data_IF_939714806102
#
_entry.id   IF_939714806102
#
_cell.length_a   1.000
_cell.length_b   1.000
_cell.length_c   1.000
_cell.angle_alpha   90.00
_cell.angle_beta   90.00
_cell.angle_gamma   90.00
#
_symmetry.space_group_name_H-M   'P 1'
#
loop_
_entity.id
_entity.type
_entity.pdbx_description
1 polymer ?
#
# COMPACT_ATOMS: atom_id res chain seq x y z
N UNK A 1 2.37 3.51 -16.84
CA UNK A 1 2.79 2.07 -15.73
C UNK A 1 1.32 3.27 -15.10
N UNK A 2 0.23 2.54 -14.47
CA UNK A 2 -1.20 3.26 -14.61
C UNK A 2 -1.99 2.24 -13.82
N UNK A 3 -1.86 2.96 -12.46
CA UNK A 3 -3.30 2.52 -10.97
C UNK A 3 -3.69 3.09 -10.43
N UNK A 4 -5.09 2.20 -10.48
CA UNK A 4 -6.70 2.90 -10.38
C UNK A 4 -6.89 1.93 -8.92
N UNK A 5 -6.95 2.78 -7.81
CA UNK A 5 -7.42 2.34 -6.67
C UNK A 5 -8.98 2.75 -6.60
N UNK A 6 -10.35 1.46 -6.00
CA UNK A 6 -11.47 2.11 -5.60
C UNK A 6 -11.43 1.34 -4.08
N UNK A 7 -12.19 1.89 -3.45
CA UNK A 7 -12.24 1.29 -2.05
C UNK A 7 -14.21 1.77 -1.70
N UNK A 8 -15.08 0.45 -1.74
CA UNK A 8 -16.23 0.16 -1.52
C UNK A 8 -16.78 -0.31 0.02
N UNK A 9 -17.50 0.50 0.65
CA UNK A 9 -18.50 -0.21 1.73
C UNK A 9 -18.85 -1.46 1.04
N UNK A 10 -19.06 -2.64 1.60
CA UNK A 10 -19.69 -3.91 1.28
C UNK A 10 -21.11 -3.50 1.88
N UNK A 11 -21.33 -3.26 2.48
CA UNK A 11 -23.09 -3.11 3.25
C UNK A 11 -23.89 -2.03 2.19
N UNK A 12 -23.47 -2.38 0.73
CA UNK A 12 -24.08 -0.68 -0.17
C UNK A 12 -23.57 -0.28 -1.10
N UNK A 13 -22.36 -0.57 -1.13
CA UNK A 13 -20.67 0.02 -2.59
C UNK A 13 -21.46 1.07 -2.52
N UNK A 14 -21.01 2.04 -1.53
CA UNK A 14 -20.73 3.14 -1.34
C UNK A 14 -19.06 3.35 -1.07
N UNK A 15 -19.12 4.35 -2.43
CA UNK A 15 -17.54 4.50 -2.59
C UNK A 15 -16.98 5.37 -1.34
N UNK A 16 -15.69 4.49 -0.99
CA UNK A 16 -15.17 5.18 -0.06
C UNK A 16 -14.09 6.42 -0.43
N UNK A 17 -13.20 5.94 -1.55
CA UNK A 17 -12.37 6.56 -2.20
C UNK A 17 -12.30 6.10 -3.43
N UNK A 18 -11.67 6.92 -4.46
CA UNK A 18 -10.88 6.35 -5.60
C UNK A 18 -9.78 7.47 -5.84
N UNK A 19 -8.62 6.60 -6.07
CA UNK A 19 -7.17 7.35 -6.13
C UNK A 19 -6.94 6.44 -7.15
N UNK A 20 -6.44 7.82 -8.14
CA UNK A 20 -5.27 7.28 -9.76
C UNK A 20 -4.08 7.88 -9.60
N UNK A 21 -2.81 7.14 -10.01
CA UNK A 21 -1.61 7.44 -10.06
C UNK A 21 -1.31 6.69 -11.65
N UNK A 22 -0.51 7.68 -12.55
CA UNK A 22 -0.05 7.58 -13.13
C UNK A 22 -0.82 8.42 -14.87
N UNK A 23 -0.37 8.01 -16.11
CA UNK A 23 -0.62 8.19 -17.25
C UNK A 23 -2.19 7.74 -17.91
N UNK A 24 -3.38 7.58 -17.03
CA UNK A 24 -4.30 7.40 -17.09
C UNK A 24 -5.56 8.06 -16.84
N UNK A 25 -6.63 8.40 -17.72
CA UNK A 25 -7.55 9.53 -18.06
C UNK A 25 -8.55 8.35 -17.16
N UNK A 26 -9.16 9.67 -16.52
CA UNK A 26 -10.46 9.34 -15.31
C UNK A 26 -11.39 7.88 -16.10
N UNK A 27 -11.41 6.78 -15.20
CA UNK A 27 -12.00 6.04 -15.39
C UNK A 27 -13.50 6.40 -16.09
N UNK A 28 -14.27 5.90 -17.35
CA UNK A 28 -15.61 6.80 -17.79
C UNK A 28 -16.33 6.35 -16.37
N UNK A 29 -17.42 6.85 -16.13
CA UNK A 29 -18.74 6.76 -15.21
C UNK A 29 -19.87 5.47 -15.37
N UNK A 30 -19.70 4.81 -16.49
CA UNK A 30 -20.12 3.23 -16.92
C UNK A 30 -19.14 2.65 -16.33
N UNK A 31 -17.82 2.69 -16.90
CA UNK A 31 -16.83 1.51 -16.20
C UNK A 31 -16.54 1.39 -14.42
N UNK A 32 -17.00 2.98 -13.69
CA UNK A 32 -16.72 2.60 -12.43
C UNK A 32 -18.44 1.84 -12.06
N UNK A 33 -19.31 2.42 -12.53
CA UNK A 33 -20.43 1.70 -12.03
C UNK A 33 -20.40 0.27 -12.40
N UNK A 34 -19.91 -0.29 -13.68
CA UNK A 34 -19.25 -1.35 -13.61
C UNK A 34 -18.80 -2.22 -13.08
N UNK A 35 -17.46 -1.73 -12.73
CA UNK A 35 -16.77 -2.37 -11.33
C UNK A 35 -17.06 -2.42 -10.27
N UNK A 36 -17.94 -1.68 -10.07
CA UNK A 36 -18.57 -1.34 -7.94
C UNK A 36 -19.91 -2.49 -8.90
N UNK A 37 -20.54 -2.81 -9.43
CA UNK A 37 -21.81 -3.66 -9.44
C UNK A 37 -21.28 -5.02 -9.77
N UNK A 38 -20.13 -5.46 -10.57
CA UNK A 38 -20.01 -6.68 -10.66
C UNK A 38 -19.40 -7.36 -9.35
N UNK A 39 -19.23 -7.11 -8.15
CA UNK A 39 -18.80 -8.05 -7.24
C UNK A 39 -19.79 -8.37 -6.58
N UNK A 40 -21.08 -7.40 -6.38
CA UNK A 40 -22.35 -7.15 -6.05
C UNK A 40 -22.88 -8.28 -6.35
N UNK A 41 -22.96 -8.47 -7.62
CA UNK A 41 -23.91 -9.17 -8.38
C UNK A 41 -23.43 -10.68 -8.59
N UNK A 42 -22.15 -11.11 -8.42
CA UNK A 42 -21.20 -12.12 -8.57
C UNK A 42 -21.32 -12.73 -6.78
N UNK A 43 -21.82 -12.06 -6.05
CA UNK A 43 -22.02 -12.11 -4.62
C UNK A 43 -23.49 -12.32 -4.58
N UNK A 44 -24.54 -12.20 -4.71
CA UNK A 44 -25.14 -12.74 -4.96
C UNK A 44 -26.01 -14.16 -5.60
N UNK A 45 -25.00 -14.23 -6.43
CA UNK A 45 -25.18 -15.61 -7.19
C UNK A 45 -24.46 -16.48 -6.17
N UNK A 46 -23.81 -15.90 -4.96
CA UNK A 46 -23.31 -16.86 -4.00
C UNK A 46 -21.57 -17.15 -4.71
N UNK A 47 -21.26 -16.72 -5.58
CA UNK A 47 -19.44 -16.33 -6.16
C UNK A 47 -18.95 -15.22 -5.70
N UNK A 48 -17.38 -15.39 -5.48
CA UNK A 48 -16.42 -14.29 -5.45
C UNK A 48 -15.52 -14.03 -6.47
N UNK A 49 -15.56 -13.01 -6.91
CA UNK A 49 -14.20 -12.30 -8.12
C UNK A 49 -13.44 -11.78 -7.61
N UNK A 50 -11.87 -12.25 -7.80
CA UNK A 50 -10.87 -12.48 -7.22
C UNK A 50 -10.20 -11.35 -8.34
N UNK A 51 -9.82 -12.32 -9.01
CA UNK A 51 -8.90 -11.80 -10.23
C UNK A 51 -9.34 -11.50 -11.96
N UNK A 52 -9.32 -10.61 -12.68
CA UNK A 52 -9.84 -10.29 -13.78
C UNK A 52 -8.80 -10.15 -14.62
N UNK A 53 -8.25 -10.58 -15.60
CA UNK A 53 -7.56 -9.84 -17.02
C UNK A 53 -8.25 -9.66 -18.12
N UNK A 54 -7.92 -8.32 -18.71
CA UNK A 54 -7.85 -7.78 -20.12
C UNK A 54 -6.72 -7.68 -20.68
N UNK A 55 -6.71 -6.86 -22.00
CA UNK A 55 -5.37 -7.32 -23.00
C UNK A 55 -4.72 -6.39 -22.45
N UNK A 56 -4.78 -5.56 -21.42
CA UNK A 56 -4.07 -4.36 -20.94
C UNK A 56 -3.85 -3.86 -19.91
N UNK A 57 -5.23 -4.56 -18.94
CA UNK A 57 -5.59 -4.28 -17.80
C UNK A 57 -5.52 -5.56 -16.64
N UNK A 58 -5.12 -5.73 -15.79
CA UNK A 58 -5.29 -6.68 -14.38
C UNK A 58 -6.26 -6.29 -13.32
N UNK A 59 -7.87 -6.40 -13.13
CA UNK A 59 -8.14 -6.12 -12.17
C UNK A 59 -7.98 -6.85 -11.29
N UNK A 60 -8.28 -6.14 -9.71
CA UNK A 60 -8.43 -7.77 -8.54
C UNK A 60 -9.38 -6.88 -7.41
N UNK A 61 -10.53 -7.52 -7.10
CA UNK A 61 -11.20 -7.50 -6.50
C UNK A 61 -10.74 -8.01 -4.65
N UNK A 62 -10.67 -7.35 -4.00
CA UNK A 62 -10.33 -8.29 -2.45
C UNK A 62 -11.47 -7.40 -1.24
N UNK A 63 -12.26 -9.09 -0.71
CA UNK A 63 -12.89 -8.85 -0.06
C UNK A 63 -12.15 -8.42 1.61
N UNK A 64 -12.22 -7.55 2.56
CA UNK A 64 -11.82 -7.69 3.57
C UNK A 64 -13.16 -7.84 4.78
N UNK A 65 -13.33 -8.86 5.60
CA UNK A 65 -14.04 -8.85 6.83
C UNK A 65 -15.58 -8.93 6.10
N UNK A 66 -15.91 -8.64 5.08
CA UNK A 66 -17.03 -8.68 4.98
C UNK A 66 -17.71 -7.09 4.96
N UNK A 67 -16.47 -6.27 4.89
CA UNK A 67 -16.56 -4.26 5.65
C UNK A 67 -16.37 -3.87 4.23
N UNK A 68 -15.18 -4.15 3.14
CA UNK A 68 -14.42 -2.90 2.56
C UNK A 68 -14.25 -4.17 1.41
N UNK A 69 -14.73 -3.49 0.33
CA UNK A 69 -14.00 -4.55 -0.83
C UNK A 69 -13.17 -2.95 -1.40
N UNK A 70 -11.48 -3.60 -1.56
CA UNK A 70 -10.78 -2.74 -2.57
C UNK A 70 -10.54 -3.58 -3.38
N UNK A 71 -10.90 -2.68 -4.90
CA UNK A 71 -10.81 -2.79 -6.49
C UNK A 71 -9.27 -2.25 -6.78
N UNK A 72 -8.48 -3.30 -8.03
CA UNK A 72 -7.37 -2.46 -7.56
C UNK A 72 -7.42 -2.88 -9.19
N UNK A 73 -7.36 -1.50 -10.03
CA UNK A 73 -6.94 -1.80 -11.55
C UNK A 73 -5.26 -1.37 -11.86
N UNK A 74 -4.62 -1.97 -12.31
CA UNK A 74 -3.58 -2.48 -12.88
C UNK A 74 -2.89 -2.33 -14.55
N UNK A 75 -1.82 -1.40 -15.23
CA UNK A 75 -1.87 -1.48 -16.41
C UNK A 75 -0.24 -1.45 -16.42
N UNK A 76 0.65 -2.78 -16.67
CA UNK A 76 1.86 -3.18 -16.85
C UNK A 76 2.73 -3.25 -15.61
N UNK A 77 2.08 -3.95 -14.62
CA UNK A 77 2.90 -4.07 -13.25
C UNK A 77 2.77 -5.77 -13.20
N UNK A 78 3.65 -6.63 -12.78
CA UNK A 78 3.27 -7.76 -12.53
C UNK A 78 2.24 -8.67 -11.04
N UNK A 79 1.96 -9.05 -10.92
CA UNK A 79 0.56 -9.85 -9.97
C UNK A 79 0.76 -9.68 -8.49
N UNK A 80 2.17 -10.16 -8.32
CA UNK A 80 2.32 -9.68 -6.54
C UNK A 80 2.15 -8.20 -6.22
N UNK A 81 2.37 -7.29 -7.07
CA UNK A 81 2.42 -6.06 -5.92
C UNK A 81 0.76 -6.07 -5.82
N UNK A 82 -0.36 -6.25 -6.91
CA UNK A 82 -1.37 -6.37 -6.94
C UNK A 82 -2.40 -6.52 -5.45
N UNK A 83 -1.91 -7.67 -4.94
CA UNK A 83 -2.50 -7.78 -3.95
C UNK A 83 -1.97 -7.47 -2.64
N UNK A 84 -0.72 -7.19 -2.90
CA UNK A 84 0.37 -6.41 -1.87
C UNK A 84 0.04 -5.21 -1.39
N UNK A 85 -0.43 -4.52 -2.69
CA UNK A 85 -1.13 -3.18 -3.10
C UNK A 85 -2.63 -2.93 -2.19
N UNK A 86 -3.56 -3.80 -2.22
CA UNK A 86 -4.67 -4.15 -1.47
C UNK A 86 -4.92 -4.38 0.49
N UNK A 87 -3.66 -5.24 0.19
CA UNK A 87 -3.31 -5.17 1.64
C UNK A 87 -2.47 -3.69 2.69
N UNK A 88 -1.90 -3.40 1.90
CA UNK A 88 -1.15 -2.04 2.41
C UNK A 88 -2.20 -0.76 2.39
N UNK A 89 -3.28 -0.83 1.95
CA UNK A 89 -4.24 0.11 1.85
C UNK A 89 -5.27 -0.41 2.68
N UNK A 90 -5.67 -1.43 2.83
CA UNK A 90 -6.39 -1.88 4.06
C UNK A 90 -5.75 -2.08 5.50
N UNK A 91 -4.14 -2.11 5.73
CA UNK A 91 -3.72 -1.81 6.58
C UNK A 91 -3.84 -0.44 6.75
N UNK A 92 -3.46 0.47 5.71
CA UNK A 92 -3.50 1.78 6.47
C UNK A 92 -5.10 2.16 7.26
N UNK A 93 -6.02 1.91 6.68
CA UNK A 93 -7.33 1.79 7.48
C UNK A 93 -7.56 0.98 8.74
N UNK A 94 -6.85 0.05 8.70
CA UNK A 94 -6.56 -0.37 10.22
C UNK A 94 -6.01 0.39 11.26
N UNK A 95 -4.95 1.06 10.72
CA UNK A 95 -3.99 2.33 11.95
C UNK A 95 -4.93 2.80 12.13
N UNK A 96 -5.74 3.33 11.74
CA UNK A 96 -6.84 4.87 11.98
C UNK A 96 -8.43 4.26 12.38
N UNK A 97 -8.54 2.76 12.15
CA UNK A 97 -10.12 2.38 12.65
C UNK A 97 -9.93 1.32 13.05
N UNK A 98 -10.10 1.16 14.26
CA UNK A 98 -10.22 -0.74 15.07
C UNK A 98 -11.06 -1.26 14.32
N UNK A 99 -10.69 -2.49 14.71
CA UNK A 99 -11.32 -3.57 13.64
C UNK A 99 -12.35 -3.87 13.90
N UNK A 100 -12.87 -4.30 15.34
CA UNK A 100 -14.18 -3.63 15.83
C UNK A 100 -15.21 -3.34 15.45
N UNK A 101 -14.89 -1.92 14.98
CA UNK A 101 -15.36 -0.79 14.34
C UNK A 101 -15.68 -0.69 12.71
N UNK A 102 -15.19 -1.77 11.99
CA UNK A 102 -14.97 -2.07 10.49
C UNK A 102 -16.06 -2.53 10.49
N UNK A 103 -17.25 -3.25 11.16
CA UNK A 103 -18.49 -3.99 10.95
C UNK A 103 -19.18 -3.35 11.37
N UNK A 104 -18.98 -2.01 11.53
CA UNK A 104 -19.92 -1.08 12.59
C UNK A 104 -20.65 0.19 10.99
N UNK A 105 -21.84 0.33 10.95
CA UNK A 105 -22.21 1.58 9.97
C UNK A 105 -21.88 2.83 10.09
N UNK A 106 -21.71 3.77 11.42
CA UNK A 106 -20.08 3.76 11.42
C UNK A 106 -19.26 4.59 10.80
N UNK A 107 -18.63 3.26 10.00
CA UNK A 107 -17.19 2.89 9.93
C UNK A 107 -17.31 4.02 8.35
N UNK A 108 -18.17 4.86 7.75
CA UNK A 108 -18.33 5.16 6.63
C UNK A 108 -17.63 6.41 6.90
N UNK A 109 -18.41 7.51 8.13
CA UNK A 109 -18.16 8.74 8.73
C UNK A 109 -17.21 8.67 9.27
N UNK A 110 -16.80 8.17 10.24
CA UNK A 110 -15.24 7.95 10.45
C UNK A 110 -13.98 7.56 9.42
N UNK A 111 -14.10 6.94 8.89
CA UNK A 111 -13.20 6.83 7.45
C UNK A 111 -13.14 8.26 6.76
N UNK A 112 -14.55 8.80 6.50
CA UNK A 112 -14.31 10.35 6.01
C UNK A 112 -13.52 11.13 6.76
N UNK A 113 -13.70 11.70 7.92
CA UNK A 113 -13.53 11.98 9.31
C UNK A 113 -11.88 12.10 8.96
N UNK A 114 -11.39 11.12 9.20
CA UNK A 114 -9.53 10.19 9.55
C UNK A 114 -8.77 10.45 7.80
N UNK A 115 -10.03 10.89 6.57
CA UNK A 115 -9.40 11.06 5.52
C UNK A 115 -7.79 11.62 5.14
N UNK A 116 -7.80 12.74 6.06
CA UNK A 116 -6.46 13.59 5.80
C UNK A 116 -5.32 12.95 6.66
N UNK A 117 -5.29 11.61 7.30
CA UNK A 117 -4.44 11.04 7.92
C UNK A 117 -3.95 9.90 6.93
N UNK A 118 -4.62 8.53 6.54
CA UNK A 118 -4.77 7.25 6.09
C UNK A 118 -4.50 7.96 4.34
N UNK A 119 -4.83 8.65 4.05
CA UNK A 119 -4.77 9.41 2.44
C UNK A 119 -3.23 9.45 1.96
N UNK A 120 -2.51 10.86 3.16
CA UNK A 120 -1.60 10.54 2.39
C UNK A 120 -0.16 9.01 2.67
N UNK A 121 -0.79 7.73 3.12
CA UNK A 121 -0.22 6.15 3.32
C UNK A 121 -0.69 6.02 2.15
N UNK A 122 -2.29 6.03 1.93
CA UNK A 122 -2.31 5.20 0.28
C UNK A 122 -1.44 6.21 -0.58
N UNK A 123 -1.42 7.53 -0.81
CA UNK A 123 -0.57 7.94 -2.17
C UNK A 123 0.87 7.68 -1.65
N UNK A 124 0.96 7.42 -0.93
CA UNK A 124 2.79 6.59 -0.58
C UNK A 124 2.85 5.27 -0.89
N UNK A 125 1.75 4.07 -0.92
CA UNK A 125 1.58 3.13 -0.95
C UNK A 125 1.42 3.17 -2.64
N UNK A 126 1.29 3.83 -3.29
CA UNK A 126 0.57 4.25 -5.08
C UNK A 126 1.71 4.21 -5.36
N UNK A 127 2.87 5.10 -4.54
CA UNK A 127 3.87 5.75 -5.53
C UNK A 127 4.77 4.89 -5.35
N UNK A 128 5.08 3.78 -3.95
CA UNK A 128 5.73 2.66 -3.83
C UNK A 128 5.84 1.61 -4.89
N UNK A 129 4.02 1.49 -5.51
CA UNK A 129 3.96 0.62 -6.41
C UNK A 129 4.51 1.22 -7.85
N UNK A 130 4.11 2.29 -7.71
CA UNK A 130 4.28 3.12 -9.22
C UNK A 130 5.87 2.97 -9.32
N UNK A 131 6.97 3.12 -8.53
CA UNK A 131 8.53 3.18 -8.89
C UNK A 131 9.31 2.42 -8.64
N UNK A 132 8.51 0.83 -9.23
CA UNK A 132 9.55 -0.32 -8.74
C UNK A 132 10.19 -0.59 -7.64
N UNK A 133 9.90 0.44 -6.61
CA UNK A 133 10.29 0.54 -4.81
C UNK A 133 10.31 -1.44 -4.75
N UNK A 134 9.48 -1.83 -5.16
CA UNK A 134 9.35 -3.50 -4.80
C UNK A 134 10.43 -4.52 -5.13
N UNK A 135 11.68 -3.90 -5.62
CA UNK A 135 13.01 -4.42 -5.73
C UNK A 135 13.71 -4.71 -4.28
N UNK A 136 12.85 -4.42 -3.20
CA UNK A 136 13.53 -4.67 -2.15
C UNK A 136 14.31 -6.62 -2.10
N UNK A 137 14.34 -7.45 -3.08
CA UNK A 137 15.18 -8.09 -3.04
C UNK A 137 16.58 -7.98 -3.87
N UNK A 138 16.53 -6.09 -4.30
CA UNK A 138 17.98 -6.38 -4.43
C UNK A 138 19.08 -5.69 -2.97
N UNK A 139 19.49 -6.49 -2.23
CA UNK A 139 20.22 -6.55 -1.45
C UNK A 139 21.92 -5.92 -2.22
N UNK A 140 22.18 -4.99 -2.39
CA UNK A 140 23.45 -4.27 -2.41
C UNK A 140 24.46 -5.45 -1.83
N UNK A 141 25.06 -6.17 -2.39
CA UNK A 141 25.91 -6.84 -1.63
C UNK A 141 27.36 -5.89 -1.84
N UNK A 142 27.84 -4.96 -1.39
CA UNK A 142 29.32 -4.19 -1.01
C UNK A 142 29.99 -5.05 -0.18
N UNK A 143 31.30 -5.10 -0.62
CA UNK A 143 32.45 -5.81 0.06
C UNK A 143 32.89 -5.06 1.27
N UNK A 144 32.46 -4.04 1.52
CA UNK A 144 32.46 -2.94 2.65
C UNK A 144 31.15 -3.21 3.75
N UNK A 145 30.19 -4.16 3.28
CA UNK A 145 29.33 -4.68 4.26
C UNK A 145 29.01 -4.99 5.82
N UNK A 146 30.37 -5.22 5.94
CA UNK A 146 31.05 -5.60 7.26
C UNK A 146 31.30 -4.33 8.25
N UNK A 147 31.80 -3.17 7.64
CA UNK A 147 32.23 -1.79 8.25
C UNK A 147 30.98 -1.45 8.85
N UNK A 148 29.94 -1.14 7.60
CA UNK A 148 28.70 -0.18 7.52
C UNK A 148 27.89 -0.95 8.63
N UNK A 149 27.96 -2.48 8.52
CA UNK A 149 27.31 -3.12 9.80
C UNK A 149 27.32 -2.68 10.64
N UNK A 150 28.49 -2.52 11.37
CA UNK A 150 29.53 -2.19 12.30
C UNK A 150 28.69 -0.54 12.97
N UNK A 151 28.93 -0.12 12.09
CA UNK A 151 28.73 2.01 12.33
C UNK A 151 27.58 1.80 12.46
N UNK A 152 26.29 1.13 11.89
CA UNK A 152 25.16 1.39 11.89
C UNK A 152 24.71 0.59 13.34
N UNK A 153 25.13 -0.65 13.48
CA UNK A 153 24.88 -0.90 15.34
C UNK A 153 25.24 0.27 16.14
N UNK A 154 26.58 0.74 16.53
CA UNK A 154 26.90 1.80 16.97
C UNK A 154 26.08 3.01 16.58
N UNK A 155 25.18 3.33 15.49
CA UNK A 155 24.12 4.03 15.13
C UNK A 155 22.90 4.08 15.96
N UNK A 156 22.24 2.94 15.80
CA UNK A 156 21.48 2.16 16.53
C UNK A 156 21.31 2.09 17.99
N UNK A 157 22.35 1.71 18.82
CA UNK A 157 22.37 2.20 20.07
C UNK A 157 22.65 3.78 20.81
N UNK A 158 23.23 4.41 19.65
CA UNK A 158 23.01 6.32 19.99
C UNK A 158 21.56 6.62 19.83
N UNK A 159 20.73 5.93 18.52
CA UNK A 159 18.92 6.45 18.55
C UNK A 159 18.22 6.13 19.09
N UNK A 160 18.41 4.98 20.13
CA UNK A 160 18.30 4.14 20.86
C UNK A 160 16.41 2.94 20.29
N UNK A 161 17.35 2.95 18.87
CA UNK A 161 16.13 2.11 18.22
C UNK A 161 17.05 0.82 17.45
N UNK A 162 15.73 -0.14 17.75
CA UNK A 162 16.52 -1.59 17.28
C UNK A 162 15.82 -1.77 15.50
N UNK A 163 15.50 -0.67 15.17
CA UNK A 163 15.44 -1.41 13.75
C UNK A 163 15.93 0.24 13.10
N UNK A 164 17.29 -0.09 12.34
CA UNK A 164 17.92 0.84 11.39
C UNK A 164 18.66 0.09 10.18
N UNK A 165 18.72 0.82 8.88
CA UNK A 165 19.08 0.68 7.65
C UNK A 165 19.49 1.66 6.80
N UNK A 166 20.39 0.97 6.02
CA UNK A 166 20.97 2.26 5.15
C UNK A 166 20.63 1.96 3.87
N UNK A 167 19.57 2.67 2.87
CA UNK A 167 19.42 2.55 1.66
C UNK A 167 20.41 3.70 0.79
N UNK A 168 20.62 2.95 -0.53
CA UNK A 168 21.72 3.36 -1.39
C UNK A 168 20.76 3.81 -2.50
N UNK A 169 20.47 4.66 -3.30
CA UNK A 169 19.68 4.70 -4.08
C UNK A 169 18.21 4.45 -3.69
N UNK A 170 17.78 3.19 -3.84
CA UNK A 170 16.18 2.21 -3.67
C UNK A 170 16.34 1.22 -3.27
N UNK A 171 17.60 0.50 -2.89
CA UNK A 171 17.90 -0.58 -1.89
C UNK A 171 18.59 -0.53 -1.14
N UNK A 172 18.14 -1.46 -0.75
CA UNK A 172 18.60 -1.53 1.11
C UNK A 172 19.84 -2.34 0.98
N UNK A 173 21.45 -1.17 1.21
CA UNK A 173 22.73 -2.07 1.40
C UNK A 173 22.73 -2.37 2.51
N UNK A 174 22.51 -2.22 3.82
CA UNK A 174 22.86 -2.70 5.22
C UNK A 174 21.46 -2.43 5.94
N UNK A 175 21.12 -3.30 7.06
CA UNK A 175 20.09 -3.32 7.98
C UNK A 175 20.62 -3.77 9.34
N UNK A 176 20.35 -3.62 10.79
CA UNK A 176 19.99 -4.27 11.99
C UNK A 176 19.89 -6.05 11.56
N UNK A 177 19.70 -6.71 12.81
CA UNK A 177 19.59 -8.17 12.74
C UNK A 177 17.85 -7.83 12.62
N UNK A 178 17.52 -7.57 13.98
CA UNK A 178 15.87 -6.97 14.05
C UNK A 178 15.19 -6.44 12.78
N UNK A 179 16.17 -5.44 12.37
CA UNK A 179 14.95 -5.40 10.47
C UNK A 179 15.13 -7.15 9.60
N UNK A 180 15.63 -6.99 9.66
CA UNK A 180 15.90 -8.69 8.72
C UNK A 180 14.73 -9.53 9.63
N UNK A 181 14.38 -9.25 10.77
CA UNK A 181 13.48 -10.48 11.67
C UNK A 181 11.51 -9.68 11.41
N UNK A 182 12.26 -8.92 10.71
CA UNK A 182 10.65 -7.99 10.15
C UNK A 182 9.96 -8.68 9.19
N UNK A 183 8.49 -9.08 9.21
CA UNK A 183 8.09 -9.80 8.22
C UNK A 183 8.36 -8.79 6.92
N UNK A 184 8.66 -9.22 5.49
CA UNK A 184 8.74 -8.40 4.57
C UNK A 184 7.76 -7.52 4.21
N UNK A 185 6.11 -7.49 4.90
CA UNK A 185 5.32 -6.50 4.79
C UNK A 185 5.20 -5.28 5.64
N UNK A 186 6.13 -5.87 6.96
CA UNK A 186 6.50 -4.64 8.17
C UNK A 186 7.35 -3.93 7.60
N UNK A 187 8.36 -4.61 6.86
CA UNK A 187 9.75 -3.61 6.62
C UNK A 187 9.49 -2.82 5.48
N UNK A 188 8.22 -3.25 4.64
CA UNK A 188 8.21 -2.16 3.31
C UNK A 188 7.38 -0.98 4.13
N UNK A 189 6.84 -1.32 5.00
CA UNK A 189 5.46 -0.06 5.27
C UNK A 189 6.77 0.60 6.12
N UNK A 190 7.62 0.42 7.23
CA UNK A 190 8.54 0.78 7.81
C UNK A 190 9.38 2.12 6.84
N UNK A 191 10.04 1.44 5.66
CA UNK A 191 10.64 2.05 4.15
C UNK A 191 9.73 3.07 3.94
N UNK A 192 8.60 2.86 3.79
CA UNK A 192 7.67 4.28 3.21
C UNK A 192 7.35 4.92 4.04
N UNK A 193 7.70 5.29 5.00
CA UNK A 193 6.93 5.74 6.41
C UNK A 193 8.42 6.67 6.20
N UNK A 194 9.58 6.15 6.49
CA UNK A 194 10.92 6.88 6.96
C UNK A 194 11.12 7.58 5.64
N UNK A 195 10.93 7.05 3.85
CA UNK A 195 11.10 8.15 3.26
C UNK A 195 10.67 9.30 3.25
N UNK A 196 9.23 9.24 3.48
CA UNK A 196 8.60 10.36 3.41
C UNK A 196 8.95 11.12 4.62
N UNK A 197 8.67 11.20 5.73
CA UNK A 197 9.82 12.00 6.56
C UNK A 197 10.75 12.75 6.18
N UNK A 198 11.91 12.15 5.43
CA UNK A 198 12.86 12.70 4.84
C UNK A 198 12.62 13.75 3.50
N UNK A 199 11.73 13.33 2.72
CA UNK A 199 10.91 14.55 2.16
C UNK A 199 10.41 15.41 2.83
N UNK A 200 9.66 15.27 3.47
CA UNK A 200 9.08 16.60 4.00
C UNK A 200 9.89 17.15 5.06
N UNK A 201 10.99 16.70 5.54
CA UNK A 201 12.07 17.69 6.31
C UNK A 201 12.90 18.20 5.35
N UNK A 202 13.29 17.80 4.15
CA UNK A 202 13.84 18.30 3.11
C UNK A 202 13.43 19.41 2.68
N UNK A 203 11.59 19.13 2.19
CA UNK A 203 10.95 20.15 1.22
C UNK A 203 10.57 20.96 2.70
N UNK A 204 10.99 21.13 4.10
CA UNK A 204 10.96 22.33 4.91
C UNK A 204 12.31 22.84 5.50
N UNK A 205 13.39 22.23 4.76
CA UNK A 205 14.37 23.10 5.08
C UNK A 205 15.14 24.03 3.84
N UNK A 206 14.44 24.33 2.69
CA UNK A 206 14.42 24.77 1.25
C UNK A 206 13.65 26.08 1.00
#
# INVERSE_FOLDING_TARGET
MSIYLICLTNNGGLLLLTRKKGECNNLAFSTLAYLNGSPMFFKSLGMSLYTTYAESWTYLWKDFNGSITIIVCLSGVSENHIELLAELVFGAFSLFVNRDELSNSALLERLKKESKHYLPIIDAALEFCTNQLLNFSHCLLSNDNAQIIQRLNEFSVHCDSLFCYVMVGQNIAVATKGWWDLNCRSAAFATSFIYRERRVQMSEAC
#
